data_IF_050592972452
#
_entry.id   IF_050592972452
#
_cell.length_a   1.000
_cell.length_b   1.000
_cell.length_c   1.000
_cell.angle_alpha   90.00
_cell.angle_beta   90.00
_cell.angle_gamma   90.00
#
_symmetry.space_group_name_H-M   'P 1'
#
loop_
_entity.id
_entity.type
_entity.pdbx_description
1 polymer ?
#
# COMPACT_ATOMS: atom_id res chain seq x y z
N UNK A 1 6.84 13.00 -40.10
CA UNK A 1 7.10 11.71 -39.04
C UNK A 1 6.77 12.03 -37.61
N UNK A 2 8.00 12.77 -37.27
CA UNK A 2 7.90 13.12 -35.85
C UNK A 2 6.63 13.91 -35.27
N UNK A 3 6.03 15.00 -35.58
CA UNK A 3 5.23 15.99 -35.35
C UNK A 3 3.39 15.44 -35.29
N UNK A 4 3.38 14.45 -35.73
CA UNK A 4 2.37 13.69 -35.83
C UNK A 4 1.95 12.25 -34.63
N UNK A 5 2.89 11.78 -34.15
CA UNK A 5 2.93 10.93 -33.06
C UNK A 5 2.70 12.09 -31.86
N UNK A 6 3.08 12.96 -31.74
CA UNK A 6 2.84 13.92 -30.60
C UNK A 6 1.55 14.15 -30.28
N UNK A 7 0.25 14.43 -31.61
CA UNK A 7 -1.28 14.59 -31.46
C UNK A 7 -1.48 13.07 -31.11
N UNK A 8 -1.34 12.18 -31.33
CA UNK A 8 -1.46 10.63 -31.35
C UNK A 8 -1.62 10.58 -29.85
N UNK A 9 -0.79 10.54 -29.25
CA UNK A 9 -0.04 10.78 -27.65
C UNK A 9 -1.71 11.36 -26.86
N UNK A 10 -2.07 12.85 -27.45
CA UNK A 10 -3.18 13.39 -26.56
C UNK A 10 -4.02 12.50 -26.46
N UNK A 11 -4.08 11.48 -27.09
CA UNK A 11 -5.63 10.21 -27.33
C UNK A 11 -6.01 9.73 -26.09
N UNK A 12 -4.93 9.34 -25.13
CA UNK A 12 -4.77 9.11 -23.70
C UNK A 12 -5.81 10.12 -22.52
N UNK A 13 -5.93 11.14 -22.93
CA UNK A 13 -6.83 12.15 -22.14
C UNK A 13 -8.22 11.66 -22.76
N UNK A 14 -8.91 10.88 -22.56
CA UNK A 14 -10.03 10.50 -22.74
C UNK A 14 -11.31 12.35 -22.46
N UNK A 15 -10.96 12.86 -21.61
CA UNK A 15 -11.86 14.05 -21.11
C UNK A 15 -11.13 15.42 -21.78
N UNK A 16 -10.38 15.05 -22.99
CA UNK A 16 -9.65 16.26 -23.88
C UNK A 16 -10.96 17.02 -24.74
N UNK A 17 -11.95 18.13 -24.35
CA UNK A 17 -12.50 18.23 -25.06
C UNK A 17 -11.98 19.76 -26.29
N UNK A 18 -11.01 20.24 -25.61
CA UNK A 18 -10.73 21.61 -26.68
C UNK A 18 -8.92 21.69 -26.52
N UNK A 19 -8.30 22.02 -28.06
CA UNK A 19 -7.19 21.75 -28.21
C UNK A 19 -6.67 22.99 -29.02
N UNK A 20 -5.62 23.71 -28.52
CA UNK A 20 -4.83 24.86 -29.21
C UNK A 20 -3.41 24.41 -30.23
N UNK A 21 -3.34 23.97 -30.61
CA UNK A 21 -2.21 24.17 -31.95
C UNK A 21 -1.54 24.80 -32.49
N UNK A 22 -2.24 26.02 -32.90
CA UNK A 22 -2.00 27.34 -33.38
C UNK A 22 -0.21 27.71 -33.14
N UNK A 23 0.38 28.17 -34.13
CA UNK A 23 1.82 28.05 -34.58
C UNK A 23 2.72 27.39 -34.42
N UNK A 24 1.94 25.81 -34.19
CA UNK A 24 2.58 24.75 -34.20
C UNK A 24 3.20 23.98 -35.72
N UNK A 25 4.46 23.79 -35.98
CA UNK A 25 5.11 23.00 -37.27
C UNK A 25 3.53 22.18 -37.65
N UNK A 26 2.92 21.56 -37.27
CA UNK A 26 1.85 20.51 -37.54
C UNK A 26 0.67 21.54 -38.67
N UNK A 27 0.47 22.79 -38.21
CA UNK A 27 -0.74 23.51 -38.88
C UNK A 27 -0.21 23.87 -40.33
N UNK A 28 1.03 23.34 -40.62
CA UNK A 28 1.30 23.89 -41.96
C UNK A 28 1.54 22.25 -42.73
N UNK A 29 1.07 21.40 -42.09
CA UNK A 29 0.99 19.92 -42.76
C UNK A 29 -0.19 20.02 -43.81
N UNK A 30 -0.58 19.64 -44.46
CA UNK A 30 -1.99 19.43 -45.50
C UNK A 30 -3.09 18.42 -44.80
N UNK A 31 -4.49 18.54 -44.62
CA UNK A 31 -5.77 18.12 -43.47
C UNK A 31 -5.04 18.04 -42.15
N UNK A 32 -4.17 18.72 -41.28
CA UNK A 32 -3.86 19.06 -40.42
C UNK A 32 -5.00 18.71 -39.18
N UNK A 33 -6.24 19.22 -39.87
CA UNK A 33 -7.43 19.32 -38.66
C UNK A 33 -8.48 18.29 -39.22
N UNK A 34 -8.12 17.47 -40.05
CA UNK A 34 -8.93 16.17 -40.49
C UNK A 34 -7.99 15.13 -39.37
N UNK A 35 -6.46 14.90 -39.99
CA UNK A 35 -5.47 14.29 -39.02
C UNK A 35 -6.18 13.70 -37.22
N UNK A 36 -6.01 15.93 -36.85
CA UNK A 36 -6.54 15.66 -35.90
C UNK A 36 -7.68 15.50 -34.86
N UNK A 37 -8.83 15.60 -36.10
CA UNK A 37 -10.25 15.19 -35.73
C UNK A 37 -10.26 13.24 -35.81
N UNK A 38 -9.36 13.18 -36.71
CA UNK A 38 -9.47 11.59 -36.83
C UNK A 38 -8.85 10.79 -35.19
N UNK A 39 -7.62 11.17 -34.82
CA UNK A 39 -7.20 10.64 -33.62
C UNK A 39 -7.59 11.37 -32.57
N UNK A 40 -8.42 12.62 -32.05
CA UNK A 40 -8.93 12.73 -31.09
C UNK A 40 -10.30 13.51 -31.35
N UNK A 41 -10.55 11.98 -31.20
CA UNK A 41 -12.67 11.49 -31.69
C UNK A 41 -13.52 12.57 -30.65
N UNK A 42 -12.74 12.49 -29.25
CA UNK A 42 -13.58 13.55 -28.15
C UNK A 42 -13.58 15.09 -28.57
N UNK A 43 -12.73 15.30 -29.43
CA UNK A 43 -12.58 16.91 -29.23
C UNK A 43 -13.34 17.42 -29.80
N UNK A 44 -13.41 18.66 -29.34
CA UNK A 44 -15.37 19.58 -29.40
C UNK A 44 -14.61 20.35 -30.55
N UNK A 45 -13.54 21.68 -29.67
CA UNK A 45 -12.76 22.56 -30.28
C UNK A 45 -11.30 22.56 -30.90
N UNK A 46 -10.96 22.88 -31.86
CA UNK A 46 -9.69 23.13 -32.66
C UNK A 46 -8.97 24.70 -32.77
N UNK A 47 -7.99 24.90 -31.99
CA UNK A 47 -7.59 26.11 -32.52
C UNK A 47 -8.68 27.27 -32.77
N UNK A 48 -9.43 27.16 -31.30
CA UNK A 48 -10.95 28.02 -30.79
C UNK A 48 -11.92 28.06 -31.66
N UNK A 49 -11.65 26.95 -33.02
CA UNK A 49 -13.05 26.36 -33.53
C UNK A 49 -13.51 25.08 -33.63
N UNK A 50 -14.72 25.12 -33.51
CA UNK A 50 -15.73 24.12 -33.57
C UNK A 50 -15.31 22.78 -34.51
N UNK A 51 -15.18 21.97 -34.24
CA UNK A 51 -14.80 20.87 -35.28
C UNK A 51 -16.13 20.35 -36.26
N UNK A 52 -16.74 20.47 -37.31
CA UNK A 52 -17.49 20.81 -37.96
C UNK A 52 -17.91 19.22 -38.36
N UNK A 53 -18.89 18.65 -38.43
CA UNK A 53 -19.56 17.17 -38.79
C UNK A 53 -19.20 17.00 -40.38
N UNK A 54 -18.71 17.85 -40.75
CA UNK A 54 -18.09 17.56 -42.62
C UNK A 54 -16.31 17.29 -42.14
N UNK A 55 -15.85 17.83 -41.10
CA UNK A 55 -14.10 17.59 -41.25
C UNK A 55 -14.36 16.35 -40.56
N UNK A 56 -15.22 15.84 -39.85
CA UNK A 56 -15.43 14.52 -39.26
C UNK A 56 -15.51 13.34 -39.64
N UNK A 57 -16.63 13.57 -40.61
CA UNK A 57 -16.73 12.19 -41.73
C UNK A 57 -15.15 12.16 -42.26
N UNK A 58 -14.79 13.16 -43.07
CA UNK A 58 -13.37 13.34 -43.95
C UNK A 58 -13.02 12.49 -43.23
N UNK A 59 -12.43 13.06 -42.10
CA UNK A 59 -11.42 12.39 -41.16
C UNK A 59 -12.01 11.03 -40.77
N UNK A 60 -13.27 10.33 -40.58
CA UNK A 60 -13.31 9.03 -40.62
C UNK A 60 -13.10 8.70 -42.17
N UNK A 61 -13.80 8.97 -42.93
CA UNK A 61 -13.22 8.43 -44.27
C UNK A 61 -11.87 8.21 -44.61
N UNK A 62 -11.16 8.77 -44.59
CA UNK A 62 -9.22 9.37 -44.53
C UNK A 62 -8.89 8.22 -43.57
N UNK A 63 -9.39 8.10 -42.37
CA UNK A 63 -8.34 7.43 -40.84
C UNK A 63 -8.90 6.18 -40.57
N UNK A 64 -9.99 5.80 -41.00
CA UNK A 64 -11.15 4.70 -40.42
C UNK A 64 -10.41 3.25 -40.00
N UNK A 65 -9.53 2.55 -41.08
CA UNK A 65 -8.61 1.47 -40.66
C UNK A 65 -7.65 1.93 -39.89
N UNK A 66 -6.91 2.94 -39.62
CA UNK A 66 -5.68 3.15 -38.85
C UNK A 66 -6.31 3.17 -37.37
N UNK A 67 -7.75 4.02 -37.27
CA UNK A 67 -8.13 4.14 -36.05
C UNK A 67 -9.07 3.01 -35.43
N UNK A 68 -9.15 1.91 -35.99
CA UNK A 68 -10.17 0.64 -36.04
C UNK A 68 -8.62 -0.18 -35.28
N UNK A 69 -7.68 -0.04 -36.41
CA UNK A 69 -6.51 -0.79 -35.91
C UNK A 69 -5.67 -0.56 -34.79
N UNK A 70 -5.65 1.32 -34.37
CA UNK A 70 -5.23 1.94 -32.93
C UNK A 70 -6.00 1.23 -31.68
N UNK A 71 -7.61 1.38 -32.16
CA UNK A 71 -8.28 1.15 -31.13
C UNK A 71 -8.11 -0.21 -30.85
N UNK A 72 -8.40 -0.98 -31.34
CA UNK A 72 -7.61 -2.67 -31.32
C UNK A 72 -6.43 -2.64 -30.28
N UNK A 73 -4.98 -2.30 -30.57
CA UNK A 73 -4.27 -2.31 -29.59
C UNK A 73 -4.24 -1.59 -28.57
N UNK A 74 -4.95 -0.20 -28.35
CA UNK A 74 -5.28 0.14 -26.94
C UNK A 74 -6.26 -0.21 -26.17
N UNK A 75 -7.21 -1.56 -26.74
CA UNK A 75 -8.23 -2.09 -26.20
C UNK A 75 -7.59 -3.40 -25.23
N UNK A 76 -6.42 -4.00 -26.32
CA UNK A 76 -5.27 -4.93 -26.04
C UNK A 76 -4.50 -4.31 -24.62
N UNK A 77 -4.03 -3.37 -24.81
CA UNK A 77 -3.19 -2.84 -23.95
C UNK A 77 -3.98 -2.50 -22.61
N UNK A 78 -5.04 -2.05 -22.80
CA UNK A 78 -5.66 -1.93 -21.45
C UNK A 78 -6.43 -2.91 -20.61
N UNK A 79 -6.65 -4.08 -21.68
CA UNK A 79 -7.37 -5.38 -21.05
C UNK A 79 -5.52 -5.85 -19.93
N UNK A 80 -4.54 -5.58 -20.87
CA UNK A 80 -2.98 -6.46 -20.34
C UNK A 80 -3.18 -5.37 -18.46
N UNK A 81 -2.88 -4.18 -19.40
CA UNK A 81 -3.02 -3.55 -18.22
C UNK A 81 -3.85 -3.72 -16.67
N UNK A 82 -5.31 -3.87 -16.75
CA UNK A 82 -6.30 -4.61 -16.30
C UNK A 82 -5.84 -5.64 -15.68
N UNK A 83 -5.67 -6.82 -16.58
CA UNK A 83 -5.17 -7.74 -15.54
C UNK A 83 -4.08 -7.99 -14.60
N UNK A 84 -3.11 -7.16 -15.23
CA UNK A 84 -1.85 -6.76 -14.70
C UNK A 84 -1.96 -6.13 -12.72
N UNK A 85 -3.03 -4.95 -13.24
CA UNK A 85 -3.67 -4.41 -11.35
C UNK A 85 -4.78 -5.32 -10.87
N UNK A 86 -5.37 -6.00 -11.47
CA UNK A 86 -6.27 -6.91 -10.96
C UNK A 86 -4.69 -8.69 -9.98
N UNK A 87 -3.96 -8.40 -10.87
CA UNK A 87 -2.99 -9.58 -9.80
C UNK A 87 -2.39 -9.01 -9.06
N UNK A 88 -1.71 -7.40 -9.18
CA UNK A 88 -1.32 -6.85 -8.33
C UNK A 88 -1.53 -7.03 -6.94
N UNK A 89 -3.54 -5.96 -7.19
CA UNK A 89 -4.62 -6.13 -6.18
C UNK A 89 -4.36 -7.66 -5.31
N UNK A 90 -4.88 -8.63 -6.09
CA UNK A 90 -4.51 -10.03 -5.52
C UNK A 90 -3.67 -10.28 -4.46
N UNK A 91 -2.67 -9.66 -5.17
CA UNK A 91 -1.17 -9.79 -4.42
C UNK A 91 -0.49 -9.62 -3.38
N UNK A 92 -1.28 -7.97 -3.32
CA UNK A 92 -1.18 -6.63 -2.31
C UNK A 92 -1.96 -7.74 -0.94
N UNK A 93 -3.62 -7.88 -1.59
CA UNK A 93 -4.22 -8.81 -0.72
C UNK A 93 -4.01 -9.58 0.25
N UNK A 94 -3.11 -10.90 -0.42
CA UNK A 94 -2.48 -11.50 0.34
C UNK A 94 -0.87 -11.14 1.18
N UNK A 95 -0.50 -9.79 0.65
CA UNK A 95 0.68 -9.18 1.16
C UNK A 95 -0.03 -9.06 2.61
N UNK A 96 -0.58 -8.16 2.86
CA UNK A 96 -1.89 -7.68 4.02
C UNK A 96 -2.19 -9.09 5.05
N UNK A 97 -2.56 -9.82 4.27
CA UNK A 97 -2.77 -11.10 4.86
C UNK A 97 -1.94 -11.93 5.44
N UNK A 98 -0.87 -11.27 5.07
CA UNK A 98 0.31 -11.47 5.20
C UNK A 98 0.88 -13.67 5.15
N UNK A 99 -0.19 -13.89 3.66
CA UNK A 99 0.07 -15.20 2.97
C UNK A 99 0.10 -15.60 1.71
N UNK A 100 1.17 -14.33 1.37
CA UNK A 100 1.48 -14.49 -0.53
C UNK A 100 1.64 -16.00 -0.77
N UNK A 101 1.92 -16.96 -2.04
CA UNK A 101 2.24 -17.43 -2.48
C UNK A 101 2.02 -19.12 -1.62
N UNK A 102 0.61 -18.95 -0.56
CA UNK A 102 0.24 -20.25 0.26
C UNK A 102 -1.09 -20.49 -0.25
N UNK A 103 -1.75 -19.80 -1.56
CA UNK A 103 -2.67 -20.01 -1.96
C UNK A 103 -2.91 -21.24 -3.09
N UNK A 104 -1.45 -21.91 -3.07
CA UNK A 104 -1.46 -23.15 -4.37
C UNK A 104 -0.26 -23.65 -3.96
N UNK A 105 0.61 -24.07 -5.01
CA UNK A 105 1.75 -25.03 -4.98
C UNK A 105 2.88 -23.71 -5.32
N UNK A 106 2.88 -22.52 -5.55
CA UNK A 106 3.53 -21.00 -6.11
C UNK A 106 4.47 -21.22 -4.93
N UNK A 107 4.43 -21.42 -3.40
CA UNK A 107 6.03 -21.97 -2.49
C UNK A 107 6.72 -23.19 -2.83
N UNK A 108 6.17 -23.97 -3.65
CA UNK A 108 7.08 -25.41 -3.82
C UNK A 108 7.28 -24.87 -5.14
N UNK A 109 6.62 -24.46 -6.22
CA UNK A 109 7.23 -24.06 -7.58
C UNK A 109 8.31 -22.92 -7.45
N UNK A 110 8.07 -22.01 -6.90
CA UNK A 110 9.42 -21.25 -6.87
C UNK A 110 10.93 -21.44 -6.40
N UNK A 111 10.69 -22.90 -5.41
CA UNK A 111 11.99 -23.57 -5.12
C UNK A 111 12.44 -24.24 -6.77
N UNK A 112 11.90 -24.44 -7.51
CA UNK A 112 12.16 -25.04 -8.48
C UNK A 112 12.39 -24.11 -9.82
N UNK A 113 11.82 -22.97 -9.72
CA UNK A 113 11.81 -21.88 -10.59
C UNK A 113 13.07 -21.36 -11.16
N UNK A 114 14.54 -21.04 -10.31
CA UNK A 114 15.56 -20.37 -10.07
C UNK A 114 16.68 -21.60 -10.50
N UNK A 115 15.69 -23.23 -9.93
CA UNK A 115 16.52 -24.19 -10.08
C UNK A 115 16.74 -24.98 -11.50
N UNK A 116 17.38 -25.01 -12.79
CA UNK A 116 17.26 -25.43 -14.09
C UNK A 116 17.49 -26.77 -13.66
N UNK A 117 17.83 -27.37 -12.96
CA UNK A 117 17.91 -28.94 -12.52
C UNK A 117 17.34 -29.81 -11.60
N UNK A 118 16.46 -28.94 -11.12
CA UNK A 118 15.37 -29.44 -10.15
C UNK A 118 14.03 -29.60 -10.45
N UNK A 119 13.54 -29.51 -12.04
CA UNK A 119 12.64 -29.86 -12.65
C UNK A 119 12.38 -31.17 -13.24
N UNK A 120 14.00 -31.61 -12.60
CA UNK A 120 13.89 -33.30 -13.77
C UNK A 120 13.70 -34.27 -12.82
N UNK A 121 13.32 -33.89 -11.27
CA UNK A 121 13.84 -34.67 -9.79
C UNK A 121 12.91 -34.73 -8.90
N UNK A 122 11.16 -34.46 -9.30
CA UNK A 122 10.68 -34.09 -8.26
C UNK A 122 9.55 -35.38 -8.00
N UNK A 123 10.06 -35.45 -6.65
CA UNK A 123 9.29 -36.88 -6.11
C UNK A 123 8.90 -36.22 -4.35
N UNK A 124 8.13 -35.31 -4.39
CA UNK A 124 7.94 -34.94 -3.20
C UNK A 124 5.93 -35.18 -2.66
N UNK A 125 5.62 -35.95 -1.27
CA UNK A 125 4.28 -35.34 -1.07
C UNK A 125 3.36 -34.70 -1.18
N UNK A 126 3.52 -33.57 -2.48
CA UNK A 126 3.38 -32.07 -2.66
C UNK A 126 2.07 -31.89 -2.23
N UNK A 127 0.94 -32.45 -2.30
CA UNK A 127 -0.78 -32.58 -1.79
C UNK A 127 -1.12 -32.29 -0.60
N UNK A 128 -0.38 -32.81 0.10
CA UNK A 128 -0.83 -32.97 1.40
C UNK A 128 -0.29 -31.25 1.96
N UNK A 129 1.03 -31.00 1.46
CA UNK A 129 1.90 -29.69 2.26
C UNK A 129 0.65 -28.26 1.59
N UNK A 130 0.41 -28.68 -0.30
CA UNK A 130 -0.28 -27.66 -0.70
C UNK A 130 -1.24 -27.47 0.22
N UNK A 131 -2.64 -28.33 0.39
CA UNK A 131 -3.45 -28.16 1.53
C UNK A 131 -3.07 -27.53 2.51
N UNK A 132 -2.01 -27.89 3.42
CA UNK A 132 -1.72 -26.94 4.73
C UNK A 132 -1.69 -25.65 4.12
N UNK A 133 -1.07 -25.56 3.25
CA UNK A 133 -0.58 -24.24 2.66
C UNK A 133 -1.92 -23.30 2.09
N UNK A 134 -2.98 -23.71 1.75
CA UNK A 134 -4.33 -23.35 1.90
C UNK A 134 -5.37 -22.97 2.73
N UNK A 135 -5.06 -24.24 4.01
CA UNK A 135 -5.58 -24.02 5.00
C UNK A 135 -5.41 -22.77 6.07
N UNK A 136 -3.84 -22.39 5.73
CA UNK A 136 -3.17 -21.29 6.35
C UNK A 136 -4.09 -19.82 5.55
N UNK A 137 -3.89 -19.85 4.30
CA UNK A 137 -4.00 -18.81 3.63
C UNK A 137 -5.64 -18.28 3.53
N UNK A 138 -6.50 -19.14 4.28
CA UNK A 138 -8.01 -18.70 4.18
C UNK A 138 -8.21 -18.50 5.71
N UNK A 139 -7.70 -19.08 6.87
CA UNK A 139 -7.33 -18.05 8.20
C UNK A 139 -6.53 -16.58 7.77
N UNK A 140 -5.42 -16.32 7.11
CA UNK A 140 -4.79 -15.25 6.87
C UNK A 140 -5.75 -14.26 6.59
N UNK A 141 -6.41 -14.88 5.66
CA UNK A 141 -7.57 -13.96 4.80
C UNK A 141 -8.41 -13.67 5.80
N UNK A 142 -8.88 -14.53 6.59
CA UNK A 142 -10.29 -14.25 7.81
C UNK A 142 -9.69 -13.34 9.22
N UNK A 143 -8.34 -13.26 9.25
CA UNK A 143 -7.45 -12.61 10.10
C UNK A 143 -7.32 -11.58 9.94
N UNK A 144 -7.43 -11.19 8.54
CA UNK A 144 -7.10 -9.90 7.84
C UNK A 144 -8.37 -8.90 8.21
N UNK A 145 -9.68 -9.48 7.27
CA UNK A 145 -10.59 -9.03 7.72
C UNK A 145 -10.95 -8.67 8.97
N UNK A 146 -11.02 -9.49 10.09
CA UNK A 146 -11.07 -8.89 11.35
C UNK A 146 -10.44 -7.78 12.29
N UNK A 147 -8.89 -8.05 11.65
CA UNK A 147 -7.97 -6.73 12.01
C UNK A 147 -8.67 -5.50 11.57
N UNK A 148 -8.65 -5.42 9.80
CA UNK A 148 -9.32 -4.24 9.28
C UNK A 148 -10.64 -3.79 9.92
N UNK A 149 -11.61 -4.79 10.50
CA UNK A 149 -12.79 -3.88 11.03
C UNK A 149 -12.44 -3.64 12.38
N UNK A 150 -11.28 -4.35 12.99
CA UNK A 150 -10.88 -3.49 14.38
C UNK A 150 -10.26 -2.06 14.63
N UNK A 151 -9.45 -2.07 12.98
CA UNK A 151 -8.60 -0.97 13.05
C UNK A 151 -9.58 -0.02 12.58
N UNK A 152 -10.62 -0.13 11.94
CA UNK A 152 -11.67 0.84 10.91
C UNK A 152 -12.54 1.21 13.03
N UNK A 153 -13.02 0.59 13.89
CA UNK A 153 -13.53 0.74 14.90
C UNK A 153 -12.85 1.41 15.88
N UNK A 154 -11.70 1.30 15.87
CA UNK A 154 -10.83 2.06 16.67
C UNK A 154 -10.52 3.83 15.85
N UNK A 155 -10.37 3.97 14.64
CA UNK A 155 -10.62 4.89 14.27
C UNK A 155 -11.81 5.73 14.33
N UNK A 156 -13.03 4.68 14.02
CA UNK A 156 -14.60 5.90 14.16
C UNK A 156 -14.49 5.55 15.22
N UNK A 157 -14.68 5.00 16.59
CA UNK A 157 -14.22 5.75 17.88
C UNK A 157 -13.48 6.89 18.64
N UNK A 158 -12.28 6.89 17.65
CA UNK A 158 -10.76 7.93 18.05
C UNK A 158 -11.79 9.24 17.42
N UNK A 159 -12.13 9.14 16.80
CA UNK A 159 -12.71 10.36 15.67
C UNK A 159 -13.87 11.04 16.01
N UNK A 160 -14.66 9.99 17.00
CA UNK A 160 -16.10 10.36 17.56
C UNK A 160 -15.32 10.96 19.04
N UNK A 161 -14.48 10.74 19.68
CA UNK A 161 -14.19 10.92 20.96
C UNK A 161 -13.64 12.99 20.23
N UNK A 162 -12.70 13.16 19.69
CA UNK A 162 -12.01 13.86 18.87
C UNK A 162 -13.05 15.27 18.99
N UNK A 163 -14.60 14.50 17.80
CA UNK A 163 -15.49 15.43 17.54
C UNK A 163 -16.10 16.13 18.75
N UNK A 164 -16.79 15.41 19.49
CA UNK A 164 -17.42 15.28 21.10
C UNK A 164 -16.69 16.24 21.47
N UNK A 165 -15.42 16.34 21.95
CA UNK A 165 -14.32 16.87 22.15
C UNK A 165 -14.17 18.47 21.89
N UNK A 166 -14.01 18.44 20.75
CA UNK A 166 -14.01 19.78 19.58
C UNK A 166 -15.45 20.38 19.80
N UNK A 167 -16.45 19.78 19.96
CA UNK A 167 -17.55 20.61 19.83
C UNK A 167 -18.29 21.47 21.24
N UNK A 168 -18.02 20.78 22.39
CA UNK A 168 -17.59 21.15 23.69
C UNK A 168 -17.14 22.08 23.81
N UNK A 169 -15.44 22.30 23.28
CA UNK A 169 -14.65 23.56 23.36
C UNK A 169 -14.93 24.39 22.71
N UNK A 170 -15.50 23.98 21.44
CA UNK A 170 -16.23 25.52 20.65
C UNK A 170 -17.41 25.95 21.27
N UNK A 171 -18.13 25.33 21.77
CA UNK A 171 -19.38 25.66 23.03
C UNK A 171 -18.63 26.55 24.03
N UNK A 172 -17.68 26.04 24.66
CA UNK A 172 -16.89 26.41 26.38
C UNK A 172 -16.27 28.54 25.53
N UNK A 173 -15.61 27.76 24.37
CA UNK A 173 -15.21 29.48 23.92
C UNK A 173 -16.74 30.05 22.91
N UNK A 174 -17.23 29.87 22.75
CA UNK A 174 -18.53 30.75 22.13
C UNK A 174 -19.46 31.26 23.07
N UNK A 175 -19.70 30.79 24.47
CA UNK A 175 -19.80 31.13 25.41
C UNK A 175 -18.93 32.17 26.02
N UNK A 176 -17.49 32.02 26.15
CA UNK A 176 -16.79 32.87 26.74
C UNK A 176 -16.67 34.50 25.99
N UNK A 177 -16.53 34.07 24.32
CA UNK A 177 -16.61 35.44 23.85
C UNK A 177 -18.12 36.19 23.67
N UNK A 178 -18.97 35.01 23.86
CA UNK A 178 -20.19 36.33 24.30
C UNK A 178 -20.63 36.33 25.50
N UNK A 179 -19.84 36.66 26.60
CA UNK A 179 -19.75 37.12 27.45
C UNK A 179 -19.21 38.37 27.47
N UNK A 180 -17.95 38.19 26.78
CA UNK A 180 -16.68 39.00 26.71
C UNK A 180 -17.48 40.20 25.92
N UNK A 181 -18.35 40.15 25.04
CA UNK A 181 -18.98 41.36 24.04
C UNK A 181 -19.90 41.82 25.15
N UNK A 182 -20.76 40.88 25.99
CA UNK A 182 -21.72 41.74 26.66
C UNK A 182 -20.89 42.74 27.63
N UNK A 183 -19.87 42.65 28.31
CA UNK A 183 -19.25 42.96 29.11
C UNK A 183 -18.35 44.30 28.58
N UNK A 184 -17.93 44.38 26.99
CA UNK A 184 -17.40 45.61 26.25
C UNK A 184 -18.73 46.60 26.24
N UNK A 185 -20.16 46.37 26.48
CA UNK A 185 -20.94 47.41 26.58
C UNK A 185 -21.51 48.77 27.55
N UNK A 186 -20.41 47.74 28.90
CA UNK A 186 -20.91 48.64 30.11
C UNK A 186 -19.76 49.42 30.33
N UNK A 187 -19.98 50.46 30.18
CA UNK A 187 -18.83 50.97 30.71
C UNK A 187 -18.48 52.23 31.81
N UNK A 188 -18.85 51.31 33.14
CA UNK A 188 -18.65 52.16 34.40
C UNK A 188 -18.25 51.36 35.16
N UNK A 189 -17.15 50.68 35.23
CA UNK A 189 -16.28 50.27 36.29
C UNK A 189 -14.87 49.54 36.06
N UNK A 190 -13.84 50.46 35.38
CA UNK A 190 -12.51 49.35 34.93
C UNK A 190 -11.60 49.28 35.55
N UNK A 191 -11.19 49.02 36.25
CA UNK A 191 -10.26 48.51 37.09
C UNK A 191 -10.83 47.19 37.69
N UNK A 192 -11.99 47.00 38.68
CA UNK A 192 -12.98 45.70 38.68
C UNK A 192 -13.62 44.80 37.53
N UNK A 193 -13.71 45.85 36.66
CA UNK A 193 -13.83 44.43 34.97
C UNK A 193 -12.98 44.06 34.70
N UNK A 194 -11.17 44.89 34.77
CA UNK A 194 -10.55 44.29 34.46
C UNK A 194 -9.43 42.88 34.62
N UNK A 195 -10.09 43.59 35.69
CA UNK A 195 -9.46 41.79 37.14
C UNK A 195 -10.58 40.73 36.52
N UNK A 196 -11.59 41.10 36.26
CA UNK A 196 -12.75 39.99 36.20
C UNK A 196 -12.40 39.23 35.04
N UNK A 197 -12.48 40.13 34.22
CA UNK A 197 -11.87 39.77 32.87
C UNK A 197 -10.85 38.67 32.39
N UNK A 198 -9.90 39.16 33.37
CA UNK A 198 -8.77 38.15 33.69
C UNK A 198 -8.52 36.92 34.08
N UNK A 199 -9.34 37.02 35.11
CA UNK A 199 -9.93 35.76 36.02
C UNK A 199 -10.89 35.03 34.95
N UNK A 200 -11.62 35.21 34.05
CA UNK A 200 -12.73 34.86 32.87
C UNK A 200 -11.64 34.31 32.30
N UNK A 201 -10.70 34.91 31.51
CA UNK A 201 -9.71 34.33 30.71
C UNK A 201 -8.82 33.50 31.35
N UNK A 202 -8.28 32.95 32.46
CA UNK A 202 -7.43 31.62 33.30
C UNK A 202 -8.51 31.20 33.24
N UNK A 203 -10.17 30.86 33.78
CA UNK A 203 -11.15 29.87 34.01
C UNK A 203 -10.85 29.42 32.43
N UNK A 204 -11.25 29.76 31.10
CA UNK A 204 -11.34 29.60 29.65
C UNK A 204 -10.15 28.66 29.53
N UNK A 205 -8.95 28.97 29.96
CA UNK A 205 -7.98 28.52 29.53
C UNK A 205 -7.88 27.01 30.18
N UNK A 206 -7.80 27.00 31.79
CA UNK A 206 -8.37 25.83 32.61
C UNK A 206 -9.45 25.07 32.09
N UNK A 207 -10.73 25.74 31.66
CA UNK A 207 -11.77 25.08 31.06
C UNK A 207 -11.40 23.82 30.05
N UNK A 208 -10.47 24.12 29.08
CA UNK A 208 -10.08 24.09 27.73
C UNK A 208 -8.97 22.99 27.96
N UNK A 209 -7.89 23.56 28.94
CA UNK A 209 -7.42 22.48 28.91
C UNK A 209 -7.80 21.37 29.87
N UNK A 210 -8.74 20.99 30.46
CA UNK A 210 -9.28 20.35 31.35
C UNK A 210 -10.18 19.18 30.01
N UNK A 211 -10.81 19.39 29.46
CA UNK A 211 -11.43 19.25 28.08
C UNK A 211 -10.00 18.48 27.42
N UNK A 212 -9.09 19.22 27.15
CA UNK A 212 -7.74 18.59 26.60
C UNK A 212 -7.57 17.00 27.41
N UNK A 213 -6.87 17.80 28.64
CA UNK A 213 -6.76 16.33 29.53
C UNK A 213 -7.81 14.82 29.57
N UNK A 214 -9.17 15.22 30.12
CA UNK A 214 -10.11 14.06 29.49
C UNK A 214 -10.23 13.25 28.16
N UNK A 215 -9.67 13.79 27.25
CA UNK A 215 -9.63 13.98 26.02
C UNK A 215 -8.45 12.56 26.12
N UNK A 216 -7.45 12.99 26.48
CA UNK A 216 -6.59 12.21 26.73
C UNK A 216 -6.63 11.27 27.00
N UNK A 217 -7.00 11.49 28.77
CA UNK A 217 -7.53 9.59 29.06
C UNK A 217 -8.64 9.27 28.32
N UNK A 218 -9.20 9.26 27.84
CA UNK A 218 -10.12 8.38 26.91
C UNK A 218 -9.48 8.10 25.69
N UNK A 219 -8.73 8.58 25.05
CA UNK A 219 -8.48 7.94 24.15
C UNK A 219 -6.86 7.17 24.62
N UNK A 220 -6.26 7.41 25.61
CA UNK A 220 -5.70 6.34 26.35
C UNK A 220 -6.25 5.18 26.58
N UNK A 221 -7.72 4.81 27.00
CA UNK A 221 -8.19 3.87 27.16
C UNK A 221 -8.93 3.09 26.24
N UNK A 222 -9.43 3.74 24.64
CA UNK A 222 -9.37 3.54 23.99
C UNK A 222 -8.54 2.71 22.69
N UNK A 223 -7.19 3.31 23.14
CA UNK A 223 -5.60 2.33 22.77
C UNK A 223 -5.25 1.71 22.55
N UNK A 224 -5.38 1.60 24.30
CA UNK A 224 -5.15 0.32 25.24
C UNK A 224 -5.89 -0.76 24.79
N UNK A 225 -7.37 -0.46 24.55
CA UNK A 225 -8.61 -1.82 24.16
C UNK A 225 -7.86 -2.12 22.86
N UNK A 226 -7.67 -1.35 22.05
CA UNK A 226 -7.21 -1.30 20.86
C UNK A 226 -6.02 -2.44 20.55
N UNK A 227 -5.39 -1.97 21.24
CA UNK A 227 -3.69 -2.38 21.52
C UNK A 227 -4.16 -3.96 21.94
N UNK A 228 -4.52 -4.28 23.03
CA UNK A 228 -4.72 -5.61 23.28
C UNK A 228 -5.39 -6.31 22.54
N UNK A 229 -6.61 -6.19 21.98
CA UNK A 229 -7.20 -6.90 20.46
C UNK A 229 -6.59 -7.37 19.48
N UNK A 230 -5.90 -5.84 18.98
CA UNK A 230 -4.65 -6.18 18.29
C UNK A 230 -3.78 -7.26 18.26
N UNK A 231 -2.84 -7.57 19.47
CA UNK A 231 -2.38 -8.07 20.06
C UNK A 231 -2.82 -9.61 20.17
N UNK A 232 -4.16 -9.94 20.82
CA UNK A 232 -4.67 -10.87 20.93
C UNK A 232 -4.95 -11.49 19.07
N UNK A 233 -5.41 -10.56 18.80
CA UNK A 233 -5.29 -11.53 16.97
C UNK A 233 -3.92 -11.80 16.43
N UNK A 234 -3.13 -11.27 16.29
CA UNK A 234 -1.96 -11.30 15.86
C UNK A 234 -1.28 -12.82 17.06
N UNK A 235 -1.88 -12.87 17.96
CA UNK A 235 -0.89 -13.70 18.97
C UNK A 235 -1.79 -14.90 17.98
N UNK A 236 -2.82 -14.79 18.39
CA UNK A 236 -3.67 -15.95 17.61
C UNK A 236 -3.53 -16.28 15.98
N UNK A 237 -3.09 -15.61 14.99
CA UNK A 237 -3.03 -15.74 14.02
C UNK A 237 -1.20 -16.65 14.03
N UNK A 238 -0.19 -16.00 15.10
CA UNK A 238 0.83 -16.76 15.09
C UNK A 238 1.16 -18.05 15.69
N UNK A 239 -0.26 -17.99 16.39
CA UNK A 239 -0.38 -19.40 17.05
C UNK A 239 -0.25 -20.69 16.27
N UNK A 240 -1.45 -20.24 15.51
CA UNK A 240 -2.09 -20.85 14.61
C UNK A 240 -0.82 -21.44 13.85
N UNK A 241 -0.13 -20.19 13.36
CA UNK A 241 1.06 -20.45 12.29
C UNK A 241 2.19 -21.50 12.82
N UNK A 242 2.57 -21.42 14.19
CA UNK A 242 3.68 -21.88 14.76
C UNK A 242 3.10 -23.44 14.96
N UNK A 243 1.85 -23.48 14.89
CA UNK A 243 1.70 -25.22 15.66
C UNK A 243 1.03 -25.81 14.15
N UNK A 244 0.31 -25.62 13.17
CA UNK A 244 0.43 -26.37 11.98
C UNK A 244 0.76 -26.06 10.91
N UNK A 245 1.83 -24.80 10.78
CA UNK A 245 2.92 -24.63 9.43
C UNK A 245 4.16 -24.95 9.62
N UNK A 246 4.37 -24.46 11.35
CA UNK A 246 5.83 -25.15 11.61
C UNK A 246 6.57 -26.43 11.39
N UNK A 247 5.49 -27.61 12.24
CA UNK A 247 5.77 -28.61 12.01
C UNK A 247 6.05 -29.32 10.60
N UNK A 248 4.89 -28.29 9.64
CA UNK A 248 5.37 -28.79 7.97
C UNK A 248 6.54 -28.42 7.26
N UNK A 249 6.71 -27.02 7.56
CA UNK A 249 8.01 -26.52 7.02
C UNK A 249 9.43 -27.63 7.84
N UNK A 250 9.19 -27.64 8.86
CA UNK A 250 10.10 -28.76 9.20
C UNK A 250 10.24 -30.45 8.01
N UNK A 251 8.99 -30.62 8.17
CA UNK A 251 8.94 -32.20 7.13
C UNK A 251 9.36 -31.77 5.24
N UNK A 252 9.28 -30.64 5.32
CA UNK A 252 9.92 -30.01 4.31
C UNK A 252 11.17 -29.85 3.89
N UNK A 253 11.84 -29.26 5.12
CA UNK A 253 13.16 -29.79 5.29
C UNK A 253 13.84 -30.71 5.80
N UNK A 254 13.45 -31.87 5.97
CA UNK A 254 13.65 -33.43 6.24
C UNK A 254 13.78 -33.49 4.99
N UNK A 255 12.37 -33.67 3.80
CA UNK A 255 12.05 -34.17 2.77
C UNK A 255 13.19 -33.55 1.42
N UNK A 256 13.63 -32.14 1.51
CA UNK A 256 14.55 -31.28 1.03
C UNK A 256 16.09 -32.12 1.49
N UNK A 257 16.38 -32.82 2.36
CA UNK A 257 17.51 -33.30 3.01
C UNK A 257 17.64 -34.56 2.24
N UNK A 258 16.33 -35.19 2.41
CA UNK A 258 16.55 -36.76 1.56
C UNK A 258 16.64 -36.38 0.15
N UNK A 259 16.17 -35.27 -0.60
CA UNK A 259 16.13 -35.18 -1.97
C UNK A 259 17.83 -35.17 -2.57
N UNK A 260 18.35 -34.35 -1.18
CA UNK A 260 19.55 -33.90 -1.37
C UNK A 260 20.56 -35.07 -2.06
N UNK A 261 20.31 -35.62 -0.81
CA UNK A 261 21.00 -37.03 -0.44
C UNK A 261 21.01 -37.70 -1.80
N UNK A 262 19.53 -38.19 -2.03
CA UNK A 262 19.40 -39.42 -3.34
C UNK A 262 19.88 -38.40 -4.53
N UNK A 263 19.92 -37.00 -4.50
CA UNK A 263 20.41 -36.63 -6.11
C UNK A 263 22.08 -36.47 -6.09
N UNK A 264 22.44 -35.97 -4.96
CA UNK A 264 24.17 -36.49 -4.85
C UNK A 264 24.16 -37.72 -5.76
N UNK A 265 24.12 -38.70 -4.54
CA UNK A 265 24.44 -40.17 -4.74
C UNK A 265 24.14 -40.32 -6.86
N UNK A 266 23.46 -39.71 -7.06
CA UNK A 266 22.59 -39.97 -8.85
C UNK A 266 23.90 -39.08 -9.47
N UNK A 267 23.64 -37.92 -9.12
CA UNK A 267 24.93 -37.40 -9.39
C UNK A 267 26.70 -37.65 -9.72
N UNK A 268 26.88 -38.39 -8.93
CA UNK A 268 28.36 -39.19 -8.15
C UNK A 268 28.34 -39.89 -9.51
N UNK A 269 26.88 -41.02 -9.41
CA UNK A 269 26.75 -42.58 -10.56
C UNK A 269 26.97 -41.99 -11.76
N UNK A 270 26.39 -40.68 -11.95
CA UNK A 270 26.25 -40.69 -13.65
C UNK A 270 27.84 -39.70 -13.84
N UNK A 271 28.27 -38.85 -12.86
CA UNK A 271 29.56 -38.57 -13.03
C UNK A 271 30.54 -39.66 -13.44
N UNK A 272 30.79 -40.70 -12.34
CA UNK A 272 31.41 -42.18 -12.53
C UNK A 272 30.88 -42.70 -14.27
N UNK A 273 30.09 -42.70 -14.54
CA UNK A 273 29.34 -43.64 -15.55
C UNK A 273 29.75 -42.48 -17.25
N UNK A 274 30.02 -41.20 -17.10
CA UNK A 274 30.54 -40.38 -17.65
C UNK A 274 32.10 -40.27 -17.83
N UNK A 275 32.81 -40.15 -16.80
CA UNK A 275 34.25 -40.91 -16.82
C UNK A 275 34.45 -42.11 -17.84
N UNK A 276 33.69 -43.22 -17.56
CA UNK A 276 33.64 -44.35 -18.20
C UNK A 276 33.31 -44.57 -20.40
N UNK A 277 33.11 -43.64 -20.48
CA UNK A 277 32.32 -43.10 -21.52
C UNK A 277 31.00 -44.25 -21.66
N UNK A 278 30.75 -44.39 -20.72
CA UNK A 278 29.26 -45.07 -20.92
C UNK A 278 27.93 -45.19 -21.04
N UNK A 279 27.83 -43.22 -21.21
CA UNK A 279 26.37 -42.72 -21.88
C UNK A 279 26.70 -42.85 -23.08
N UNK A 280 25.59 -43.00 -24.06
CA UNK A 280 24.78 -42.73 -25.26
C UNK A 280 24.89 -41.12 -25.61
N UNK A 281 25.34 -40.56 -26.39
CA UNK A 281 25.50 -38.90 -26.47
C UNK A 281 24.20 -37.87 -26.44
N UNK A 282 23.21 -38.50 -25.80
CA UNK A 282 22.47 -37.25 -25.53
C UNK A 282 22.47 -36.51 -24.82
N UNK A 283 23.44 -36.34 -24.36
CA UNK A 283 23.45 -35.18 -22.63
C UNK A 283 23.86 -33.91 -23.50
N UNK A 284 23.28 -32.57 -23.28
CA UNK A 284 23.03 -31.53 -23.45
C UNK A 284 24.17 -30.73 -22.76
N UNK A 285 24.77 -29.94 -23.70
CA UNK A 285 26.41 -29.41 -23.35
C UNK A 285 26.45 -28.94 -22.12
N UNK A 286 25.36 -28.15 -21.93
CA UNK A 286 25.50 -27.37 -20.19
C UNK A 286 25.47 -28.14 -18.97
N UNK A 287 24.65 -29.74 -19.14
CA UNK A 287 25.14 -30.38 -18.81
C UNK A 287 25.92 -31.50 -18.46
N UNK A 288 26.59 -31.26 -19.86
CA UNK A 288 28.31 -32.35 -19.44
C UNK A 288 29.20 -31.40 -18.53
N UNK A 289 28.84 -29.86 -18.97
CA UNK A 289 29.85 -29.33 -18.26
C UNK A 289 29.48 -29.36 -16.70
N UNK A 290 28.32 -30.20 -16.32
CA UNK A 290 28.61 -30.02 -14.72
C UNK A 290 29.24 -31.53 -14.15
N UNK A 291 29.30 -32.36 -15.42
CA UNK A 291 30.10 -33.55 -15.03
C UNK A 291 31.55 -33.71 -15.51
N UNK A 292 32.10 -32.56 -15.25
CA UNK A 292 33.38 -32.47 -15.83
C UNK A 292 34.67 -33.28 -14.86
N UNK A 293 34.22 -32.92 -13.46
CA UNK A 293 34.56 -33.38 -12.41
C UNK A 293 34.04 -33.34 -11.25
N UNK A 294 34.68 -34.17 -9.97
CA UNK A 294 33.77 -34.65 -9.08
C UNK A 294 33.44 -33.18 -7.73
N UNK A 295 34.60 -32.24 -7.90
CA UNK A 295 33.89 -31.22 -7.35
C UNK A 295 32.95 -30.36 -7.93
N UNK A 296 32.88 -29.78 -8.93
CA UNK A 296 31.80 -28.86 -10.02
C UNK A 296 30.37 -29.75 -9.67
N UNK A 297 30.26 -30.91 -9.86
CA UNK A 297 29.22 -31.42 -9.47
C UNK A 297 28.45 -31.70 -8.54
N UNK A 298 29.37 -31.77 -7.17
CA UNK A 298 29.17 -31.93 -5.72
C UNK A 298 28.35 -30.34 -5.34
N UNK A 299 29.53 -29.13 -5.71
CA UNK A 299 29.13 -27.75 -5.66
C UNK A 299 27.68 -27.70 -6.06
N UNK A 300 27.71 -28.10 -7.29
CA UNK A 300 26.15 -27.75 -8.39
C UNK A 300 24.85 -28.03 -7.51
N UNK A 301 25.08 -29.74 -7.35
CA UNK A 301 23.87 -29.80 -6.18
C UNK A 301 23.77 -29.70 -4.71
N UNK A 302 24.69 -29.46 -4.07
CA UNK A 302 25.15 -28.41 -3.07
C UNK A 302 24.38 -26.96 -2.72
N UNK A 303 24.56 -26.27 -3.95
CA UNK A 303 24.59 -24.62 -4.29
C UNK A 303 22.99 -24.81 -4.37
N UNK A 304 22.15 -26.13 -5.38
CA UNK A 304 20.76 -26.08 -5.37
C UNK A 304 19.88 -26.23 -4.04
N UNK A 305 20.77 -27.48 -3.07
CA UNK A 305 20.02 -27.45 -1.97
C UNK A 305 20.03 -26.16 -0.87
N UNK A 306 21.58 -25.63 -0.76
CA UNK A 306 21.27 -24.41 0.35
C UNK A 306 20.32 -23.76 -0.32
N UNK A 307 20.09 -23.28 -1.46
CA UNK A 307 19.04 -22.49 -1.94
C UNK A 307 17.86 -22.59 -2.05
N UNK A 308 17.48 -24.39 -1.71
CA UNK A 308 16.16 -24.60 -1.47
C UNK A 308 16.05 -24.30 0.11
N UNK A 309 16.73 -24.97 0.51
CA UNK A 309 16.78 -24.74 2.20
C UNK A 309 16.39 -23.05 2.81
N UNK A 310 17.23 -22.18 1.86
CA UNK A 310 16.98 -20.89 2.32
C UNK A 310 16.23 -20.46 2.27
N UNK A 311 14.92 -20.95 0.85
CA UNK A 311 14.00 -20.55 0.68
C UNK A 311 12.56 -20.65 1.69
N UNK A 312 12.76 -21.81 2.29
CA UNK A 312 11.83 -22.32 3.34
C UNK A 312 11.80 -21.60 4.48
N UNK A 313 12.94 -21.44 5.03
CA UNK A 313 13.60 -20.74 6.08
C UNK A 313 13.32 -19.26 5.62
N UNK A 314 13.52 -18.41 4.96
CA UNK A 314 12.98 -17.24 5.11
C UNK A 314 11.38 -17.24 4.68
N UNK A 315 11.12 -17.96 3.97
CA UNK A 315 9.40 -17.78 4.09
C UNK A 315 8.60 -18.48 5.57
N UNK A 316 9.52 -19.10 6.39
CA UNK A 316 8.72 -19.56 7.69
C UNK A 316 9.12 -18.44 8.71
N UNK A 317 10.57 -17.35 8.52
CA UNK A 317 10.96 -16.23 9.18
C UNK A 317 9.90 -15.07 8.48
N UNK A 318 9.41 -14.97 7.89
CA UNK A 318 8.12 -14.00 7.10
C UNK A 318 7.11 -14.26 8.10
N UNK A 319 6.58 -15.61 7.55
CA UNK A 319 5.44 -15.98 8.33
C UNK A 319 4.70 -15.45 9.83
N UNK A 320 6.16 -15.80 10.75
CA UNK A 320 6.23 -15.34 12.13
C UNK A 320 6.65 -13.94 12.18
N UNK A 321 7.15 -13.52 12.06
CA UNK A 321 7.44 -12.20 11.91
C UNK A 321 6.93 -10.85 11.81
N UNK A 322 6.33 -11.01 10.24
CA UNK A 322 5.83 -10.10 9.62
C UNK A 322 4.91 -9.60 10.57
N UNK A 323 3.53 -10.05 10.90
CA UNK A 323 2.51 -9.86 11.81
C UNK A 323 2.81 -8.89 13.47
N UNK A 324 3.54 -9.35 14.26
CA UNK A 324 4.69 -8.51 14.68
C UNK A 324 4.96 -6.85 14.80
N UNK A 325 5.69 -6.86 13.53
CA UNK A 325 6.41 -5.66 12.93
C UNK A 325 5.37 -5.08 12.33
N UNK A 326 4.45 -5.29 11.83
CA UNK A 326 2.79 -4.46 11.58
C UNK A 326 2.47 -4.03 11.90
N UNK A 327 1.91 -4.50 13.44
CA UNK A 327 1.75 -4.47 14.63
C UNK A 327 2.28 -3.29 15.26
N UNK A 328 3.20 -3.38 15.93
CA UNK A 328 4.42 -2.67 16.14
C UNK A 328 4.16 -1.37 15.27
N UNK A 329 4.56 -1.49 13.75
CA UNK A 329 4.68 0.00 13.24
C UNK A 329 3.44 0.25 12.97
N UNK A 330 2.00 -0.03 13.13
CA UNK A 330 0.68 0.60 13.66
C UNK A 330 0.34 0.85 15.07
N UNK A 331 0.79 0.70 15.86
CA UNK A 331 1.09 1.17 16.99
C UNK A 331 1.60 2.22 17.22
N UNK A 332 3.24 1.95 16.91
CA UNK A 332 3.98 3.81 16.58
C UNK A 332 3.73 4.99 16.15
N UNK A 333 2.78 4.18 14.64
CA UNK A 333 1.75 5.74 14.27
C UNK A 333 0.63 6.03 15.10
N UNK A 334 -0.10 5.18 15.96
CA UNK A 334 -1.11 5.39 16.50
C UNK A 334 -0.79 6.35 17.61
N UNK A 335 0.30 6.14 18.58
CA UNK A 335 0.81 6.75 19.57
C UNK A 335 1.50 7.95 19.31
N UNK A 336 2.25 8.29 18.05
CA UNK A 336 3.10 9.22 16.87
C UNK A 336 1.54 10.66 16.80
N UNK A 337 0.71 9.85 16.38
CA UNK A 337 -0.37 10.75 15.46
C UNK A 337 -0.91 11.46 16.76
N UNK A 338 -1.32 10.75 18.19
CA UNK A 338 -2.17 11.36 19.34
C UNK A 338 -0.94 12.21 20.10
N UNK A 339 0.38 11.87 20.21
CA UNK A 339 0.85 12.98 20.40
C UNK A 339 1.36 14.35 19.94
N UNK A 340 0.91 14.20 18.58
CA UNK A 340 0.95 15.23 17.65
C UNK A 340 -0.43 15.95 17.49
N UNK A 341 -1.19 15.55 17.29
CA UNK A 341 -2.40 15.78 17.71
C UNK A 341 -2.88 16.77 19.41
N UNK A 342 -2.37 16.27 20.23
CA UNK A 342 -2.38 16.80 22.07
C UNK A 342 -1.31 17.76 21.54
N UNK A 343 -0.18 18.03 21.37
CA UNK A 343 0.59 18.73 20.96
C UNK A 343 -0.09 20.21 20.18
N UNK A 344 -0.34 20.04 19.16
CA UNK A 344 -1.18 20.81 18.46
C UNK A 344 -2.37 21.47 18.98
N UNK A 345 -2.97 20.94 19.86
CA UNK A 345 -4.61 21.35 20.75
C UNK A 345 -3.80 22.30 21.55
N UNK A 346 -2.81 21.67 22.60
CA UNK A 346 -2.56 22.62 23.66
C UNK A 346 -1.50 23.99 23.05
N UNK A 347 -0.59 23.92 22.00
CA UNK A 347 -0.34 24.73 21.37
C UNK A 347 -1.33 25.96 20.62
N UNK A 348 -2.55 25.65 19.91
CA UNK A 348 -3.96 25.88 20.27
C UNK A 348 -4.13 27.02 20.79
N UNK A 349 -4.85 26.09 21.65
CA UNK A 349 -5.36 27.10 23.06
C UNK A 349 -4.58 28.25 23.86
N UNK A 350 -3.55 28.07 24.03
CA UNK A 350 -2.55 29.07 24.45
C UNK A 350 -1.89 30.33 23.60
N UNK A 351 -1.86 29.70 22.19
CA UNK A 351 -2.06 30.73 20.78
C UNK A 351 -3.62 31.86 20.37
N UNK A 352 -4.42 31.07 21.24
CA UNK A 352 -6.02 31.64 21.85
C UNK A 352 -6.14 32.42 22.66
N UNK A 353 -5.71 32.11 24.25
CA UNK A 353 -5.86 32.76 25.36
C UNK A 353 -4.33 33.65 25.12
N UNK A 354 -3.59 33.86 24.85
CA UNK A 354 -2.63 34.84 24.13
C UNK A 354 -2.80 35.98 23.78
N UNK A 355 -3.69 35.71 22.29
CA UNK A 355 -4.68 36.38 21.67
C UNK A 355 -5.31 37.49 22.60
N UNK A 356 -6.42 36.88 23.21
CA UNK A 356 -7.14 37.04 24.11
C UNK A 356 -6.63 38.16 24.80
N UNK A 357 -5.52 37.87 25.68
CA UNK A 357 -5.24 38.71 27.22
C UNK A 357 -4.17 40.42 26.25
N UNK A 358 -3.65 39.88 25.24
CA UNK A 358 -3.06 40.41 24.60
C UNK A 358 -4.48 41.95 24.18
N UNK A 359 -5.46 41.64 23.51
CA UNK A 359 -6.28 42.07 23.24
C UNK A 359 -6.83 43.10 24.66
N UNK A 360 -6.86 42.57 25.65
CA UNK A 360 -7.52 43.17 27.04
C UNK A 360 -6.30 44.16 27.67
N UNK A 361 -4.94 43.66 27.22
CA UNK A 361 -4.11 45.16 27.56
C UNK A 361 -3.47 46.25 26.89
N UNK A 362 -4.28 45.91 25.39
CA UNK A 362 -4.18 46.97 24.27
C UNK A 362 -5.86 47.84 25.07
N UNK A 363 -6.94 47.22 25.14
CA UNK A 363 -7.98 47.99 25.90
C UNK A 363 -7.55 48.92 27.31
N UNK A 364 -6.58 48.03 28.14
CA UNK A 364 -5.97 48.78 29.34
C UNK A 364 -4.96 50.20 28.54
N UNK A 365 -4.81 50.42 27.67
CA UNK A 365 -3.36 51.30 27.46
C UNK A 365 -4.55 52.38 26.38
N UNK A 366 -5.28 51.84 26.02
CA UNK A 366 -6.29 52.82 25.23
C UNK A 366 -7.13 54.11 26.58
N UNK A 367 -7.23 53.38 27.31
CA UNK A 367 -8.04 53.81 28.67
C UNK A 367 -7.03 54.82 29.81
N UNK A 368 -5.78 54.54 29.61
CA UNK A 368 -4.85 55.76 30.56
C UNK A 368 -4.02 56.47 29.63
#
# INVERSE_FOLDING_TARGET
>A
MFISSDVIYLRKFKNLRTLNLAGNPICKEDHYKIFVAAYLPELVYLDFRLLDEQTREQAFGKYQYAIEEMRHNEAQERRTMDIRQEQEDELQLHRDAFVELLNGPYLFDSRYADDAEAAKLAYLPRSQLVALCVQVFKIGLAQRGRREDEVKSFFDCSREAVDDNQQRAAQITADFEKARRQQATDTRLLEAQLNHCREEINQLCDSLMTQELQLVDQLEDIIKYFERNISDMVAGLKEYILYYLIPTFAQCRDLENHHHEKLLEIAVTTLERVAKNELEEDMPDDVRMLFVDKDTVINAVRASHDTHLLKIDNREDELVTRSNSWMSALMKLVQDEEVKRNRKRISEIHNYIDYVRDQLDEMQHEHH
#
